data_IF_442100402227
#
_entry.id   IF_442100402227
#
_cell.length_a   1.000
_cell.length_b   1.000
_cell.length_c   1.000
_cell.angle_alpha   90.00
_cell.angle_beta   90.00
_cell.angle_gamma   90.00
#
_symmetry.space_group_name_H-M   'P 1'
#
loop_
_entity.id
_entity.type
_entity.pdbx_description
1 polymer ?
#
# COMPACT_ATOMS: atom_id res chain seq x y z
N UNK A 1 -11.79 22.19 -5.13
CA UNK A 1 -10.66 21.29 -4.98
C UNK A 1 -9.47 21.80 -4.53
N UNK A 2 -9.02 21.21 -3.45
CA UNK A 2 -7.55 21.61 -2.28
C UNK A 2 -6.83 22.31 -3.22
N UNK A 3 -6.62 23.40 -2.81
CA UNK A 3 -5.92 24.84 -3.43
C UNK A 3 -4.03 23.78 -3.75
N UNK A 4 -3.86 22.64 -3.39
CA UNK A 4 -2.23 22.39 -3.50
C UNK A 4 -2.02 21.72 -3.92
N UNK A 5 -2.57 20.75 -5.08
CA UNK A 5 -1.79 19.61 -5.83
C UNK A 5 -1.92 20.16 -7.50
N UNK A 6 -0.13 20.03 -7.24
CA UNK A 6 0.36 20.43 -8.75
C UNK A 6 -0.17 19.64 -10.24
N UNK A 7 0.43 20.16 -10.90
CA UNK A 7 -0.52 19.74 -12.22
C UNK A 7 -0.61 18.08 -12.57
N UNK A 8 0.82 17.53 -12.22
CA UNK A 8 0.60 16.23 -12.66
C UNK A 8 -0.26 15.23 -10.85
N UNK A 9 -0.35 16.16 -10.25
CA UNK A 9 -0.92 15.51 -9.13
C UNK A 9 -2.63 15.33 -9.46
N UNK A 10 -3.08 16.91 -10.57
CA UNK A 10 -4.09 16.94 -10.67
C UNK A 10 -4.53 15.69 -11.50
N UNK A 11 -3.74 15.71 -13.00
CA UNK A 11 -4.43 14.49 -13.40
C UNK A 11 -3.86 13.51 -13.37
N UNK A 12 -2.84 12.69 -12.07
CA UNK A 12 -3.21 11.34 -11.86
C UNK A 12 -4.75 11.26 -10.22
N UNK A 13 -4.87 12.46 -10.14
CA UNK A 13 -6.48 12.63 -9.09
C UNK A 13 -7.57 12.14 -9.96
N UNK A 14 -8.03 13.06 -11.04
CA UNK A 14 -8.75 12.66 -11.82
C UNK A 14 -8.52 11.50 -12.36
N UNK A 15 -7.60 11.00 -13.22
CA UNK A 15 -7.21 9.85 -13.74
C UNK A 15 -7.80 8.64 -12.52
N UNK A 16 -6.95 8.62 -11.59
CA UNK A 16 -7.99 7.66 -10.59
C UNK A 16 -9.25 7.38 -10.09
N UNK A 17 -9.59 8.50 -10.06
CA UNK A 17 -11.09 8.88 -9.70
C UNK A 17 -12.32 7.74 -10.71
N UNK A 18 -11.80 8.07 -12.07
CA UNK A 18 -12.81 7.64 -12.68
C UNK A 18 -11.80 6.33 -13.49
N UNK A 19 -11.30 6.08 -13.55
CA UNK A 19 -10.45 4.92 -14.11
C UNK A 19 -10.87 3.78 -14.24
N UNK A 20 -11.41 3.10 -15.26
CA UNK A 20 -11.97 1.79 -15.50
C UNK A 20 -10.70 0.65 -14.82
N UNK A 21 -10.90 -0.51 -14.88
CA UNK A 21 -9.78 -1.77 -14.24
C UNK A 21 -9.12 -1.12 -15.79
N UNK A 22 -9.57 -1.82 -17.29
CA UNK A 22 -8.81 -1.98 -18.03
C UNK A 22 -8.16 -0.45 -18.69
N UNK A 23 -8.76 0.41 -18.34
CA UNK A 23 -8.10 1.92 -18.72
C UNK A 23 -6.53 1.58 -18.15
N UNK A 24 -6.89 1.29 -16.56
CA UNK A 24 -5.73 1.64 -15.25
C UNK A 24 -4.92 0.37 -15.95
N UNK A 25 -5.04 -0.60 -16.31
CA UNK A 25 -4.06 -1.55 -16.79
C UNK A 25 -2.96 -1.23 -18.13
N UNK A 26 -3.84 -0.37 -18.94
CA UNK A 26 -3.10 0.33 -20.35
C UNK A 26 -2.24 1.43 -19.75
N UNK A 27 -2.56 1.93 -18.74
CA UNK A 27 -2.05 3.37 -18.01
C UNK A 27 -0.42 2.77 -17.65
N UNK A 28 -0.54 1.42 -16.68
CA UNK A 28 0.36 1.16 -16.36
C UNK A 28 1.91 1.06 -17.24
N UNK A 29 1.60 1.00 -18.95
CA UNK A 29 2.27 1.10 -19.76
C UNK A 29 2.85 2.19 -20.03
N UNK A 30 2.01 3.22 -19.84
CA UNK A 30 1.76 4.60 -20.80
C UNK A 30 2.91 5.08 -20.08
N UNK A 31 4.04 6.47 -21.42
CA UNK A 31 5.20 7.47 -20.46
C UNK A 31 4.77 8.46 -19.90
N UNK A 32 3.24 8.91 -19.46
CA UNK A 32 2.35 9.42 -18.86
C UNK A 32 2.66 9.84 -17.37
N UNK A 33 2.32 7.79 -16.96
CA UNK A 33 2.42 7.64 -15.62
C UNK A 33 3.57 7.32 -15.08
N UNK A 34 4.27 6.71 -16.38
CA UNK A 34 5.70 6.53 -15.87
C UNK A 34 6.47 7.77 -15.66
N UNK A 35 6.24 9.14 -16.09
CA UNK A 35 6.80 10.00 -15.56
C UNK A 35 6.39 10.89 -14.40
N UNK A 36 5.48 10.17 -13.99
CA UNK A 36 4.87 10.89 -12.88
C UNK A 36 5.47 9.75 -11.79
N UNK A 37 5.38 8.38 -12.02
CA UNK A 37 5.28 7.38 -10.95
C UNK A 37 6.57 6.75 -11.76
N UNK A 38 7.36 6.48 -11.63
CA UNK A 38 8.30 5.81 -12.51
C UNK A 38 8.92 4.76 -12.12
N UNK A 39 9.06 3.57 -13.53
CA UNK A 39 9.19 1.95 -12.92
C UNK A 39 7.48 1.39 -13.16
N UNK A 40 6.16 2.19 -13.38
CA UNK A 40 4.94 1.47 -13.37
C UNK A 40 4.99 -0.23 -14.66
N UNK A 41 5.87 0.57 -15.27
CA UNK A 41 5.33 -0.50 -16.54
C UNK A 41 6.45 -2.05 -16.12
N UNK A 42 7.28 -1.42 -15.11
CA UNK A 42 8.25 -2.98 -14.84
C UNK A 42 6.97 -3.77 -13.77
N UNK A 43 5.61 -3.28 -13.71
CA UNK A 43 4.37 -4.23 -12.57
C UNK A 43 4.51 -5.16 -13.32
N UNK A 44 4.53 -4.60 -15.11
CA UNK A 44 3.94 -5.71 -15.98
C UNK A 44 4.76 -6.83 -15.87
N UNK A 45 3.89 -7.97 -15.89
CA UNK A 45 5.12 -9.29 -16.46
C UNK A 45 5.84 -9.91 -14.89
N UNK A 46 5.98 -8.95 -13.56
CA UNK A 46 6.18 -9.29 -12.64
C UNK A 46 5.47 -10.45 -11.97
N UNK A 47 5.98 -11.60 -11.92
CA UNK A 47 4.98 -13.09 -11.65
C UNK A 47 5.41 -12.71 -10.36
N UNK A 48 3.97 -12.89 -8.92
CA UNK A 48 3.92 -13.03 -7.52
C UNK A 48 4.22 -14.37 -7.24
N UNK A 49 3.91 -15.16 -7.73
CA UNK A 49 4.12 -16.71 -7.21
C UNK A 49 3.10 -17.59 -7.77
N UNK A 50 2.95 -18.76 -7.63
CA UNK A 50 2.11 -19.65 -7.85
C UNK A 50 1.28 -20.30 -6.64
N UNK A 51 2.20 -20.16 -5.38
CA UNK A 51 1.47 -20.94 -3.97
C UNK A 51 0.18 -19.54 -3.48
N UNK A 52 0.59 -18.61 -3.72
CA UNK A 52 -0.46 -17.56 -3.71
C UNK A 52 -0.71 -15.88 -4.80
N UNK A 53 -1.91 -15.82 -5.23
CA UNK A 53 -2.05 -14.69 -6.28
C UNK A 53 -2.07 -15.19 -7.34
N UNK A 54 -3.24 -16.20 -7.38
CA UNK A 54 -3.47 -17.10 -9.08
C UNK A 54 -4.04 -15.92 -9.72
N UNK A 55 -4.34 -14.70 -9.86
CA UNK A 55 -4.33 -13.22 -10.15
C UNK A 55 -3.84 -13.26 -11.43
N UNK A 56 -2.31 -13.52 -11.12
CA UNK A 56 -1.11 -13.36 -12.03
C UNK A 56 0.02 -12.54 -11.64
N UNK A 57 0.44 -11.26 -12.56
CA UNK A 57 1.50 -10.27 -12.10
C UNK A 57 1.25 -9.13 -10.97
N UNK A 58 2.02 -8.66 -11.10
CA UNK A 58 1.78 -7.38 -9.43
C UNK A 58 0.77 -6.08 -10.64
N UNK A 59 1.14 -6.92 -12.00
CA UNK A 59 0.22 -5.73 -12.54
C UNK A 59 -1.05 -5.99 -12.60
N UNK A 60 -1.79 -6.67 -13.13
CA UNK A 60 -3.20 -7.30 -12.80
C UNK A 60 -3.29 -7.18 -11.20
N UNK A 61 -2.81 -7.97 -10.40
CA UNK A 61 -2.92 -7.52 -8.84
C UNK A 61 -3.48 -5.72 -8.20
N UNK A 62 -2.53 -5.47 -8.75
CA UNK A 62 -2.73 -3.64 -8.31
C UNK A 62 -4.07 -3.31 -9.48
N UNK A 63 -4.35 -3.74 -10.24
CA UNK A 63 -5.67 -2.88 -11.30
C UNK A 63 -6.86 -3.41 -10.04
N UNK A 64 -6.93 -5.25 -9.51
CA UNK A 64 -8.15 -5.20 -8.90
C UNK A 64 -8.19 -4.65 -8.01
N UNK A 65 -7.11 -4.71 -7.02
CA UNK A 65 -6.93 -3.78 -6.00
C UNK A 65 -7.72 -2.17 -5.68
N UNK A 66 -7.53 -1.28 -7.10
CA UNK A 66 -7.67 -0.24 -7.49
C UNK A 66 -9.04 -0.25 -7.31
N UNK A 67 -9.90 -1.38 -8.30
CA UNK A 67 -10.83 -1.81 -8.73
C UNK A 67 -11.85 -2.01 -7.61
N UNK A 68 -11.27 -2.60 -6.89
CA UNK A 68 -12.22 -3.35 -5.32
C UNK A 68 -12.04 -1.95 -4.68
N UNK A 69 -11.11 -1.37 -4.30
CA UNK A 69 -10.97 -0.33 -3.34
C UNK A 69 -12.65 0.40 -2.41
N UNK A 70 -13.16 1.16 -4.28
CA UNK A 70 -14.07 1.90 -3.97
C UNK A 70 -15.65 0.82 -2.95
N UNK A 71 -15.62 -0.47 -3.14
CA UNK A 71 -16.59 -1.35 -2.79
C UNK A 71 -16.47 -1.40 -1.21
N UNK A 72 -15.11 -1.62 -0.63
CA UNK A 72 -14.62 -1.40 0.46
C UNK A 72 -14.88 -0.03 1.30
N UNK A 73 -14.26 0.79 0.33
CA UNK A 73 -14.80 2.01 1.32
C UNK A 73 -16.54 2.34 1.17
N UNK A 74 -17.19 2.03 0.51
CA UNK A 74 -18.46 2.62 0.80
C UNK A 74 -19.18 1.37 1.93
N UNK A 75 -18.89 0.18 1.60
CA UNK A 75 -19.15 -1.13 3.16
C UNK A 75 -18.98 -0.52 4.26
N UNK A 76 -17.37 0.05 4.29
CA UNK A 76 -17.24 0.04 5.96
C UNK A 76 -16.88 1.76 6.54
N UNK A 77 -17.14 2.57 5.35
CA UNK A 77 -16.81 4.32 5.31
C UNK A 77 -17.70 5.19 4.89
N UNK A 78 -18.79 4.36 4.44
CA UNK A 78 -20.28 4.72 3.31
C UNK A 78 -19.55 6.60 2.80
N UNK A 79 -18.23 6.32 2.05
CA UNK A 79 -17.44 7.18 1.10
C UNK A 79 -17.00 6.65 0.23
N UNK A 80 -16.95 7.69 -0.91
CA UNK A 80 -15.70 6.92 -1.86
C UNK A 80 -14.58 7.32 -1.33
N UNK A 81 -13.23 6.57 -1.48
CA UNK A 81 -12.22 6.38 -1.16
C UNK A 81 -10.99 8.06 -2.03
N UNK A 82 -10.85 8.40 -1.24
CA UNK A 82 -9.82 9.93 -1.64
C UNK A 82 -8.87 9.59 -2.46
N UNK A 83 -8.31 10.61 -2.34
CA UNK A 83 -7.28 10.50 -3.88
C UNK A 83 -5.72 9.94 -3.28
N UNK A 84 -5.41 9.86 -1.95
CA UNK A 84 -4.42 9.67 -0.94
C UNK A 84 -4.67 7.51 -0.85
N UNK A 85 -6.02 7.29 -0.93
CA UNK A 85 -6.59 6.16 -0.27
C UNK A 85 -5.82 5.24 -1.93
N UNK A 86 -6.89 5.60 -3.06
CA UNK A 86 -6.36 5.47 -4.61
C UNK A 86 -5.38 4.78 -4.94
N UNK A 87 -4.28 6.38 -4.75
CA UNK A 87 -2.66 6.39 -4.71
C UNK A 87 -2.27 5.40 -3.87
N UNK A 88 -2.50 5.16 -2.85
CA UNK A 88 -1.87 4.06 -1.59
C UNK A 88 -2.41 2.47 -2.51
N UNK A 89 -3.42 2.15 -2.64
CA UNK A 89 -3.27 1.00 -3.75
C UNK A 89 -3.14 1.18 -5.02
N UNK A 90 -2.55 2.10 -6.03
CA UNK A 90 -1.68 2.29 -7.15
C UNK A 90 -0.30 1.86 -6.47
N UNK A 91 0.12 1.97 -5.30
CA UNK A 91 1.32 2.49 -5.20
C UNK A 91 1.97 1.27 -3.94
N UNK A 92 1.03 0.12 -3.06
CA UNK A 92 1.14 -0.84 -2.57
C UNK A 92 2.63 -1.66 -2.68
N UNK A 93 2.51 -2.12 -4.23
CA UNK A 93 3.43 -2.71 -4.34
C UNK A 93 4.44 -2.61 -5.43
N UNK A 94 4.20 -1.02 -5.59
CA UNK A 94 5.19 -1.09 -6.31
C UNK A 94 7.05 -0.78 -6.68
N UNK A 95 7.25 -1.46 -5.51
CA UNK A 95 8.54 -1.42 -5.64
C UNK A 95 8.73 -3.55 -5.67
N UNK A 96 7.84 -4.10 -5.98
CA UNK A 96 7.86 -5.54 -5.71
C UNK A 96 8.80 -5.77 -6.68
N UNK A 97 8.65 -5.34 -8.21
CA UNK A 97 9.82 -5.37 -9.21
C UNK A 97 11.24 -5.35 -8.92
N UNK A 98 11.52 -4.27 -7.99
CA UNK A 98 13.12 -3.95 -7.85
C UNK A 98 13.56 -4.70 -6.80
N UNK A 99 12.44 -4.90 -5.87
CA UNK A 99 12.86 -5.97 -4.59
C UNK A 99 13.48 -7.73 -5.11
N UNK A 100 12.84 -7.81 -6.11
CA UNK A 100 13.17 -8.84 -7.10
C UNK A 100 14.39 -8.82 -7.66
N UNK A 101 14.34 -7.87 -8.31
CA UNK A 101 16.15 -7.92 -8.80
C UNK A 101 16.69 -7.96 -7.77
N UNK A 102 16.90 -7.53 -6.57
CA UNK A 102 17.95 -7.95 -5.30
C UNK A 102 17.58 -8.67 -4.35
N UNK A 103 16.75 -9.64 -4.44
CA UNK A 103 16.95 -10.71 -3.84
C UNK A 103 17.77 -11.84 -3.71
N UNK A 104 18.39 -12.05 -3.10
CA UNK A 104 19.09 -13.44 -3.17
C UNK A 104 18.53 -14.61 -3.65
N UNK A 105 19.25 -15.17 -4.19
CA UNK A 105 18.74 -16.53 -4.86
C UNK A 105 18.24 -17.53 -3.45
N UNK A 106 17.20 -17.59 -3.46
CA UNK A 106 16.64 -18.50 -2.19
C UNK A 106 15.88 -18.38 -1.24
N UNK A 107 16.43 -16.26 -1.27
CA UNK A 107 15.29 -15.82 0.01
C UNK A 107 13.71 -15.61 -0.60
N UNK A 108 12.99 -14.50 0.31
CA UNK A 108 11.86 -14.06 0.36
C UNK A 108 11.46 -13.52 -1.51
N UNK A 109 10.83 -13.65 -1.62
CA UNK A 109 10.58 -13.16 -3.25
C UNK A 109 10.70 -11.69 -3.76
N UNK A 110 10.21 -10.78 -2.52
CA UNK A 110 10.28 -9.16 -2.84
C UNK A 110 10.22 -8.83 -1.01
N UNK A 111 11.53 -8.84 -0.97
CA UNK A 111 12.22 -8.13 0.20
C UNK A 111 12.08 -6.74 0.63
N UNK A 112 11.32 -6.57 1.40
CA UNK A 112 11.49 -4.76 1.97
C UNK A 112 10.85 -3.65 0.94
N UNK A 113 10.14 -4.61 -0.08
CA UNK A 113 9.49 -3.61 -1.16
C UNK A 113 7.85 -2.47 -0.90
N UNK A 114 7.45 -2.96 0.52
CA UNK A 114 7.02 -1.79 1.48
C UNK A 114 8.12 -0.87 1.95
N UNK A 115 9.04 -0.96 2.44
CA UNK A 115 9.68 -0.34 3.08
C UNK A 115 10.63 0.93 2.09
N UNK A 116 10.75 0.08 0.62
CA UNK A 116 11.78 1.20 -0.81
C UNK A 116 10.28 1.43 -1.18
N UNK A 117 8.99 1.30 -1.21
CA UNK A 117 8.07 2.43 -1.85
C UNK A 117 7.65 3.52 -0.57
N UNK A 118 7.85 2.94 0.39
CA UNK A 118 7.29 4.49 1.53
C UNK A 118 8.40 4.99 1.50
N UNK A 119 9.82 4.63 1.19
CA UNK A 119 11.04 5.84 1.18
C UNK A 119 10.75 6.68 0.20
N UNK A 120 10.17 6.82 -1.47
CA UNK A 120 10.00 7.29 -2.19
C UNK A 120 8.59 8.54 -1.91
N UNK A 121 7.87 8.37 -1.36
CA UNK A 121 6.90 8.99 -0.59
C UNK A 121 6.91 10.23 -0.49
N UNK A 122 8.29 10.80 -0.04
CA UNK A 122 8.11 12.50 0.19
C UNK A 122 8.46 12.76 -1.21
N UNK A 123 9.23 12.35 -1.80
CA UNK A 123 9.68 12.73 -3.38
C UNK A 123 8.23 12.80 -4.04
N UNK A 124 7.42 11.72 -4.33
CA UNK A 124 5.87 11.95 -4.66
C UNK A 124 5.09 12.83 -4.00
N UNK A 125 4.96 13.08 -2.71
CA UNK A 125 4.17 13.87 -1.79
C UNK A 125 4.57 15.37 -2.76
N UNK A 126 5.76 15.77 -3.04
CA UNK A 126 6.54 17.12 -3.96
C UNK A 126 6.00 17.08 -4.67
N UNK A 127 6.03 15.98 -5.52
CA UNK A 127 5.20 15.96 -7.19
C UNK A 127 3.72 16.03 -6.95
N UNK A 128 3.35 15.42 -6.73
CA UNK A 128 1.95 15.42 -6.49
C UNK A 128 1.16 16.43 -5.66
N UNK A 129 2.02 17.29 -4.82
CA UNK A 129 1.26 18.59 -3.98
C UNK A 129 0.33 17.99 -3.26
N UNK A 130 0.80 16.77 -2.71
CA UNK A 130 0.28 16.34 -1.54
C UNK A 130 0.99 17.47 0.00
N UNK A 131 -0.30 17.38 0.92
CA UNK A 131 0.28 18.10 2.17
C UNK A 131 0.74 17.14 3.06
N UNK A 132 1.76 18.01 3.86
CA UNK A 132 1.99 16.83 4.71
C UNK A 132 1.22 15.88 5.80
N UNK A 133 0.11 15.78 5.94
CA UNK A 133 -0.74 15.20 6.59
C UNK A 133 -1.08 13.92 5.67
N UNK A 134 -1.16 14.42 4.27
CA UNK A 134 -1.82 13.46 3.36
C UNK A 134 -0.08 12.41 2.75
N UNK A 135 0.75 12.94 3.09
CA UNK A 135 2.12 12.51 2.84
C UNK A 135 2.18 11.75 3.82
N UNK A 136 2.04 11.61 5.30
CA UNK A 136 2.06 10.83 6.33
C UNK A 136 1.46 9.66 6.04
N UNK A 137 0.10 10.15 5.79
CA UNK A 137 -0.93 9.23 5.95
C UNK A 137 -0.48 7.94 4.17
N UNK A 138 -0.20 8.52 3.23
CA UNK A 138 0.28 7.40 2.37
C UNK A 138 1.28 6.63 2.98
N UNK A 139 2.51 7.04 3.40
CA UNK A 139 3.56 6.71 4.05
C UNK A 139 3.39 5.16 4.85
N UNK A 140 2.54 5.95 5.96
CA UNK A 140 1.91 4.98 6.84
C UNK A 140 1.32 4.05 5.87
N UNK A 141 0.14 4.04 5.23
CA UNK A 141 -0.80 3.14 4.70
C UNK A 141 0.72 2.20 3.55
N UNK A 142 1.46 2.64 2.73
CA UNK A 142 2.16 1.90 1.92
C UNK A 142 3.21 0.88 2.56
N UNK A 143 3.89 1.49 3.58
CA UNK A 143 4.86 1.07 4.94
C UNK A 143 4.23 -0.50 5.26
N UNK A 144 2.92 -0.25 5.85
CA UNK A 144 2.12 -1.04 6.39
C UNK A 144 1.84 -2.09 6.29
N UNK A 145 1.23 -2.51 4.79
CA UNK A 145 0.50 -2.43 4.53
C UNK A 145 0.12 -4.03 4.16
N UNK A 146 1.70 -5.04 4.19
CA UNK A 146 2.16 -6.63 4.31
C UNK A 146 1.77 -6.53 6.44
N UNK A 147 2.06 -5.76 7.11
CA UNK A 147 1.53 -5.81 8.77
C UNK A 147 0.30 -6.10 8.84
N UNK A 148 -0.63 -5.23 7.62
CA UNK A 148 -1.63 -5.24 8.22
C UNK A 148 -2.64 -6.92 7.42
N UNK A 149 -2.35 -7.46 6.68
CA UNK A 149 -2.63 -9.11 6.45
C UNK A 149 -1.82 -9.81 7.50
N UNK A 150 -1.10 -9.62 8.70
CA UNK A 150 -0.37 -10.40 9.38
C UNK A 150 -0.95 -9.99 10.94
N UNK A 151 -2.15 -9.19 11.07
CA UNK A 151 -2.57 -8.18 12.13
C UNK A 151 -3.19 -9.34 13.26
N UNK A 152 -3.75 -10.50 12.51
CA UNK A 152 -4.78 -11.31 14.08
C UNK A 152 -2.87 -11.98 14.88
N UNK A 153 -1.92 -11.87 13.66
CA UNK A 153 -0.37 -12.97 14.37
C UNK A 153 0.04 -11.89 14.98
N UNK A 154 0.06 -10.52 14.77
CA UNK A 154 1.04 -9.66 15.04
C UNK A 154 1.26 -9.68 16.88
N UNK A 155 1.89 -9.55 17.68
CA UNK A 155 2.41 -9.19 19.07
C UNK A 155 1.21 -7.96 19.50
N UNK A 156 0.65 -7.87 20.59
CA UNK A 156 -0.02 -6.78 21.19
C UNK A 156 0.44 -5.57 20.79
N UNK A 157 1.83 -5.00 21.19
CA UNK A 157 1.73 -4.03 20.43
C UNK A 157 2.16 -3.60 19.46
N UNK A 158 2.42 -4.26 18.68
CA UNK A 158 2.29 -4.02 16.72
C UNK A 158 1.02 -3.85 16.99
N UNK A 159 0.06 -4.74 17.13
CA UNK A 159 -1.67 -4.29 16.54
C UNK A 159 -2.38 -3.28 16.83
N UNK A 160 -1.53 -2.64 18.66
CA UNK A 160 -1.98 -1.53 18.92
C UNK A 160 -1.34 -0.49 18.42
N UNK A 161 -0.07 -0.36 18.45
CA UNK A 161 0.70 0.34 16.91
C UNK A 161 -0.35 0.49 16.12
N UNK A 162 -0.57 0.18 15.13
CA UNK A 162 -1.60 -0.09 14.32
C UNK A 162 -2.47 0.99 14.65
N UNK A 163 -2.94 -0.24 15.29
CA UNK A 163 -4.77 0.71 15.89
C UNK A 163 -4.53 2.06 16.48
N UNK A 164 -4.03 2.54 17.01
CA UNK A 164 -3.80 3.60 17.68
C UNK A 164 -3.42 4.68 16.42
N UNK A 165 -2.77 4.60 15.29
CA UNK A 165 -3.05 5.57 14.32
C UNK A 165 -3.88 6.17 13.56
N UNK A 166 -3.85 7.64 13.55
CA UNK A 166 -5.01 8.22 12.85
C UNK A 166 -5.07 7.50 11.27
N UNK A 167 -4.81 6.69 10.59
CA UNK A 167 -4.48 6.03 9.56
C UNK A 167 -5.06 4.46 9.37
N UNK A 168 -5.14 4.47 10.69
CA UNK A 168 -5.56 2.64 10.44
C UNK A 168 -6.86 2.62 10.02
N UNK A 169 -8.06 3.59 9.50
CA UNK A 169 -9.13 3.43 8.63
C UNK A 169 -8.97 2.86 7.56
N UNK A 170 -7.40 3.88 6.82
CA UNK A 170 -7.21 4.05 5.09
C UNK A 170 -6.71 3.06 5.24
N UNK A 171 -5.62 2.27 6.64
CA UNK A 171 -4.68 1.11 6.39
C UNK A 171 -5.85 0.06 6.17
N UNK A 172 -6.59 -0.54 7.42
CA UNK A 172 -7.51 -1.23 7.39
C UNK A 172 -8.73 -1.45 5.59
N UNK A 173 -8.88 -0.23 4.86
CA UNK A 173 -9.38 -0.02 3.75
C UNK A 173 -8.66 -0.85 2.27
N UNK A 174 -7.19 -0.46 2.94
CA UNK A 174 -6.69 -1.29 1.40
C UNK A 174 -6.56 -2.70 2.02
N UNK A 175 -6.20 -2.95 2.99
CA UNK A 175 -5.95 -4.35 3.29
C UNK A 175 -7.20 -5.19 3.13
N UNK A 176 -8.61 -4.69 3.28
CA UNK A 176 -9.43 -5.22 2.62
C UNK A 176 -9.29 -5.48 1.21
N UNK A 177 -9.52 -4.47 0.59
CA UNK A 177 -9.24 -4.28 -0.81
C UNK A 177 -8.44 -5.30 -1.41
N UNK A 178 -6.68 -5.25 -0.94
CA UNK A 178 -5.60 -6.35 -1.27
C UNK A 178 -6.19 -7.83 -0.76
N UNK A 179 -6.53 -8.30 0.30
CA UNK A 179 -7.11 -9.00 0.47
C UNK A 179 -7.81 -10.14 -0.20
N UNK A 180 -9.18 -9.10 -0.43
CA UNK A 180 -10.45 -9.57 -2.00
C UNK A 180 -9.47 -10.14 -3.19
N UNK A 181 -8.32 -9.09 -3.25
CA UNK A 181 -7.64 -8.76 -4.82
C UNK A 181 -7.00 -10.27 -5.11
N UNK A 182 -6.26 -10.62 -4.13
CA UNK A 182 -5.83 -11.60 -3.80
C UNK A 182 -6.49 -13.44 -3.83
N UNK A 183 -5.92 -13.91 -5.12
CA UNK A 183 -6.76 -14.98 -5.26
C UNK A 183 -5.53 -16.55 -4.85
N UNK A 184 -6.21 -16.95 -3.78
CA UNK A 184 -5.87 -18.31 -3.29
C UNK A 184 -5.81 -19.98 -3.80
N UNK A 185 -4.90 -20.87 -4.06
CA UNK A 185 -5.61 -21.91 -3.85
C UNK A 185 -6.00 -22.66 -3.41
N UNK A 186 -7.47 -23.42 -3.90
CA UNK A 186 -8.67 -23.74 -3.23
C UNK A 186 -9.73 -23.20 -3.48
N UNK A 187 -9.94 -21.76 -4.01
CA UNK A 187 -10.73 -20.69 -3.59
C UNK A 187 -10.56 -20.10 -2.73
N UNK A 188 -11.65 -18.70 -3.45
CA UNK A 188 -11.61 -17.82 -2.23
C UNK A 188 -10.14 -16.47 -2.47
N UNK A 189 -10.27 -15.75 -1.14
CA UNK A 189 -9.67 -14.74 -1.19
C UNK A 189 -9.17 -14.73 0.51
N UNK A 190 -8.07 -13.98 0.58
CA UNK A 190 -7.31 -13.63 1.86
C UNK A 190 -8.33 -12.88 3.13
N UNK A 191 -8.20 -13.36 4.06
CA UNK A 191 -9.28 -12.82 5.10
C UNK A 191 -9.20 -11.28 5.72
N UNK A 192 -10.19 -10.44 5.04
CA UNK A 192 -10.50 -9.26 5.47
C UNK A 192 -10.24 -9.10 7.04
N UNK A 193 -9.45 -7.71 7.56
CA UNK A 193 -9.15 -7.62 8.96
C UNK A 193 -9.88 -6.36 9.54
N UNK A 194 -10.46 -5.92 8.78
CA UNK A 194 -11.64 -4.65 9.16
C UNK A 194 -11.88 -4.14 10.07
N UNK A 195 -12.71 -5.88 10.77
CA UNK A 195 -13.55 -6.00 12.04
C UNK A 195 -12.34 -5.98 13.33
N UNK A 196 -11.35 -6.63 13.48
CA UNK A 196 -10.23 -6.88 14.33
C UNK A 196 -9.74 -5.29 14.61
N UNK A 197 -9.44 -4.38 13.33
CA UNK A 197 -8.69 -2.81 13.32
C UNK A 197 -9.69 -1.99 14.12
N UNK A 198 -10.99 -2.03 13.71
CA UNK A 198 -12.11 -1.56 14.28
C UNK A 198 -12.01 -1.57 15.81
N UNK A 199 -12.21 -2.78 16.16
CA UNK A 199 -12.35 -3.59 17.58
C UNK A 199 -11.27 -3.02 18.61
N UNK A 200 -10.24 -3.20 17.94
CA UNK A 200 -8.86 -2.50 18.75
C UNK A 200 -8.81 -0.81 19.29
N UNK A 201 -9.28 -0.40 17.51
CA UNK A 201 -9.19 0.98 17.86
C UNK A 201 -10.31 1.64 19.25
N UNK A 202 -11.54 0.99 19.14
CA UNK A 202 -12.18 1.39 19.31
C UNK A 202 -12.08 1.32 21.25
N UNK A 203 -11.19 -0.01 21.37
CA UNK A 203 -10.22 -0.11 23.12
C UNK A 203 -9.86 0.85 23.51
N UNK A 204 -8.97 1.64 22.27
CA UNK A 204 -7.43 2.01 22.58
C UNK A 204 -8.75 3.73 22.48
N UNK A 205 -9.69 3.98 22.26
CA UNK A 205 -10.43 5.37 22.63
C UNK A 205 -10.04 5.93 23.73
N UNK A 206 -9.97 5.67 25.01
CA UNK A 206 -9.53 6.19 25.89
C UNK A 206 -8.57 7.62 25.76
N UNK A 207 -7.67 7.63 24.91
CA UNK A 207 -6.95 8.19 24.32
C UNK A 207 -6.24 8.47 22.68
N UNK A 208 -7.00 9.69 21.90
CA UNK A 208 -6.41 9.79 20.48
C UNK A 208 -5.02 10.59 20.62
N UNK A 209 -3.81 9.92 20.97
CA UNK A 209 -2.72 10.92 21.22
C UNK A 209 -2.59 11.11 19.71
N UNK A 210 -2.16 12.03 19.37
CA UNK A 210 -1.46 12.92 18.21
C UNK A 210 -0.35 12.56 18.60
N UNK A 211 0.54 11.45 17.45
CA UNK A 211 2.14 11.56 18.01
C UNK A 211 2.66 9.88 18.00
N UNK A 212 1.69 8.75 17.71
CA UNK A 212 2.46 7.51 17.11
C UNK A 212 2.47 7.16 15.54
N UNK A 213 2.10 8.10 14.77
CA UNK A 213 2.20 8.03 13.30
C UNK A 213 4.38 7.87 13.27
N UNK A 214 4.81 7.57 13.87
CA UNK A 214 5.79 6.69 14.03
C UNK A 214 6.20 5.17 13.50
N UNK A 215 6.93 5.20 12.18
CA UNK A 215 7.43 3.99 11.87
C UNK A 215 7.78 2.99 12.91
N UNK A 216 7.64 1.69 13.23
CA UNK A 216 8.59 0.72 14.33
C UNK A 216 10.11 0.68 13.11
N UNK A 217 11.03 1.45 13.68
CA UNK A 217 12.03 1.04 12.56
C UNK A 217 12.17 -0.84 13.34
N UNK A 218 11.65 -0.44 14.30
CA UNK A 218 12.28 -1.86 15.60
C UNK A 218 11.13 -3.19 14.95
N UNK A 219 10.27 -3.21 14.56
CA UNK A 219 9.01 -3.96 14.57
C UNK A 219 9.73 -5.64 13.50
N UNK A 220 10.84 -4.78 12.65
CA UNK A 220 11.98 -5.51 11.71
C UNK A 220 13.21 -5.71 11.59
N UNK A 221 13.44 -5.60 13.07
CA UNK A 221 14.84 -5.75 13.57
C UNK A 221 15.66 -7.25 14.02
N UNK A 222 14.81 -7.67 13.40
CA UNK A 222 15.32 -9.20 13.20
C UNK A 222 16.20 -9.31 12.03
N UNK A 223 17.11 -8.71 11.44
CA UNK A 223 18.01 -8.60 10.52
C UNK A 223 18.93 -7.27 10.20
N UNK A 224 19.17 -6.98 11.30
CA UNK A 224 19.74 -5.36 11.11
C UNK A 224 21.49 -5.58 10.21
N UNK A 225 21.46 -6.93 9.99
CA UNK A 225 23.04 -6.95 9.17
C UNK A 225 22.63 -6.72 7.47
N UNK A 226 21.26 -6.22 7.42
CA UNK A 226 21.20 -6.20 5.56
C UNK A 226 21.29 -4.78 5.14
N UNK A 227 20.69 -3.54 6.18
CA UNK A 227 20.98 -2.41 5.95
C UNK A 227 22.39 -1.67 5.62
N UNK A 228 23.41 -2.07 6.58
CA UNK A 228 24.68 -1.64 6.46
C UNK A 228 25.74 -2.22 4.97
N UNK A 229 25.21 -3.09 4.57
CA UNK A 229 25.87 -3.66 3.17
C UNK A 229 24.86 -2.73 1.92
N UNK A 230 23.99 -2.66 1.96
CA UNK A 230 23.37 -1.54 0.75
C UNK A 230 23.61 -0.39 0.35
N UNK A 231 24.31 0.44 1.56
CA UNK A 231 24.83 1.36 1.56
C UNK A 231 26.31 1.59 1.55
N UNK A 232 27.21 0.30 1.11
CA UNK A 232 28.45 0.17 0.83
C UNK A 232 28.56 -0.16 -0.54
N UNK A 233 27.82 -0.81 -1.14
CA UNK A 233 27.79 -1.16 -2.87
C UNK A 233 27.16 0.04 -3.39
#
# INVERSE_FOLDING_TARGET
MPKSRTPDGRLLERFLAGCKASTLRRALGEPWLNAILPEMDQLIGCQQGDDLHLEGDVATHTVMVCATLPLYARRYLDREPDFVERLAALIHDWKKPAARRHARRGSVPFPHHEQLAAAETPLLARRLGLTPGEEARLRFIVANHGLAHEYPFLPESGREQLARSRFWPSLALLQAADAHSCWCPGGGHLPVHWELFEQAALRLDGGWTAGNDRWPAAAYQRESTIFAELHAL
#
